data_IF_098014881166
#
_entry.id   IF_098014881166
#
_cell.length_a   1.000
_cell.length_b   1.000
_cell.length_c   1.000
_cell.angle_alpha   90.00
_cell.angle_beta   90.00
_cell.angle_gamma   90.00
#
_symmetry.space_group_name_H-M   'P 1'
#
loop_
_entity.id
_entity.type
_entity.pdbx_description
1 polymer ?
#
# COMPACT_ATOMS: atom_id res chain seq x y z
N UNK A 1 -29.04 -10.67 72.47
CA UNK A 1 -27.52 -11.01 71.78
C UNK A 1 -28.18 -11.75 70.53
N UNK A 2 -29.15 -11.69 69.74
CA UNK A 2 -29.53 -12.41 68.49
C UNK A 2 -29.87 -11.07 67.52
N UNK A 3 -29.98 -10.15 68.58
CA UNK A 3 -30.32 -8.84 67.41
C UNK A 3 -28.99 -8.17 66.37
N UNK A 4 -27.82 -8.42 67.11
CA UNK A 4 -26.55 -7.77 66.35
C UNK A 4 -26.15 -8.85 65.23
N UNK A 5 -26.25 -10.49 65.71
CA UNK A 5 -26.00 -11.14 64.25
C UNK A 5 -26.91 -11.58 62.69
N UNK A 6 -27.88 -10.60 62.94
CA UNK A 6 -28.66 -10.12 61.78
C UNK A 6 -28.57 -9.13 61.28
N UNK A 7 -28.05 -7.99 61.87
CA UNK A 7 -27.48 -7.12 60.95
C UNK A 7 -25.63 -7.11 60.28
N UNK A 8 -24.79 -7.65 60.93
CA UNK A 8 -24.06 -8.54 60.26
C UNK A 8 -24.24 -9.36 59.39
N UNK A 9 -25.41 -10.07 58.76
CA UNK A 9 -25.53 -10.54 58.05
C UNK A 9 -26.11 -9.80 56.89
N UNK A 10 -26.64 -9.21 57.37
CA UNK A 10 -27.36 -8.34 55.86
C UNK A 10 -26.10 -7.45 55.51
N UNK A 11 -25.04 -6.95 56.22
CA UNK A 11 -23.94 -6.24 55.42
C UNK A 11 -22.76 -7.47 54.68
N UNK A 12 -23.06 -8.09 54.40
CA UNK A 12 -22.40 -9.27 53.65
C UNK A 12 -22.85 -9.70 51.98
N UNK A 13 -24.43 -9.54 52.56
CA UNK A 13 -25.40 -9.90 51.26
C UNK A 13 -25.12 -8.74 50.80
N UNK A 14 -25.16 -7.56 51.26
CA UNK A 14 -25.35 -6.28 50.20
C UNK A 14 -23.60 -6.24 49.48
N UNK A 15 -23.34 -6.33 50.38
CA UNK A 15 -21.51 -5.59 50.18
C UNK A 15 -21.01 -6.91 48.89
N UNK A 16 -21.31 -8.33 48.87
CA UNK A 16 -21.32 -9.10 48.03
C UNK A 16 -22.08 -9.08 46.51
N UNK A 17 -23.24 -8.87 46.99
CA UNK A 17 -24.03 -8.19 45.52
C UNK A 17 -23.91 -7.18 45.04
N UNK A 18 -22.95 -5.97 45.69
CA UNK A 18 -22.31 -5.00 44.84
C UNK A 18 -20.90 -5.37 44.35
N UNK A 19 -20.50 -6.19 44.83
CA UNK A 19 -19.08 -6.79 44.04
C UNK A 19 -19.65 -7.38 42.95
N UNK A 20 -20.69 -7.98 43.17
CA UNK A 20 -20.70 -8.89 41.43
C UNK A 20 -21.57 -8.33 40.54
N UNK A 21 -21.69 -7.13 40.88
CA UNK A 21 -22.42 -6.11 40.22
C UNK A 21 -21.15 -5.64 39.65
N UNK A 22 -20.69 -4.52 40.16
CA UNK A 22 -19.39 -4.29 39.98
C UNK A 22 -18.59 -5.13 38.76
N UNK A 23 -18.25 -6.05 39.43
CA UNK A 23 -17.86 -7.10 38.54
C UNK A 23 -18.31 -7.28 37.03
N UNK A 24 -19.62 -7.14 36.97
CA UNK A 24 -20.19 -7.90 35.77
C UNK A 24 -20.14 -6.11 34.94
N UNK A 25 -20.10 -5.27 35.32
CA UNK A 25 -19.83 -3.87 34.60
C UNK A 25 -18.69 -4.05 34.06
N UNK A 26 -17.76 -4.47 34.97
CA UNK A 26 -16.42 -4.65 34.51
C UNK A 26 -16.02 -5.55 33.51
N UNK A 27 -16.47 -6.82 33.18
CA UNK A 27 -16.35 -8.01 32.46
C UNK A 27 -17.19 -7.10 31.21
N UNK A 28 -18.27 -6.22 31.18
CA UNK A 28 -19.30 -6.31 30.00
C UNK A 28 -18.16 -4.71 29.55
N UNK A 29 -17.63 -3.86 30.27
CA UNK A 29 -16.85 -2.53 30.00
C UNK A 29 -15.55 -3.21 29.07
N UNK A 30 -15.08 -4.47 29.91
CA UNK A 30 -13.53 -4.64 29.08
C UNK A 30 -14.23 -5.49 27.91
N UNK A 31 -15.21 -6.13 27.24
CA UNK A 31 -15.24 -6.83 26.39
C UNK A 31 -16.02 -5.47 24.88
N UNK A 32 -16.54 -4.54 25.17
CA UNK A 32 -16.74 -3.56 24.42
C UNK A 32 -15.56 -2.79 24.30
N UNK A 33 -14.77 -2.85 25.60
CA UNK A 33 -13.33 -1.45 25.14
C UNK A 33 -12.51 -2.79 23.90
N UNK A 34 -12.48 -4.47 23.54
CA UNK A 34 -12.07 -5.15 22.83
C UNK A 34 -12.50 -5.06 21.15
N UNK A 35 -14.35 -4.55 21.16
CA UNK A 35 -14.93 -4.33 20.10
C UNK A 35 -13.84 -3.03 19.45
N UNK A 36 -14.08 -1.99 19.96
CA UNK A 36 -13.17 -0.53 20.02
C UNK A 36 -11.79 -0.79 19.11
N UNK A 37 -10.89 -1.31 20.09
CA UNK A 37 -9.90 -1.64 19.97
C UNK A 37 -9.40 -1.86 18.32
N UNK A 38 -10.25 -3.10 18.01
CA UNK A 38 -10.25 -3.79 16.52
C UNK A 38 -10.61 -3.03 15.57
N UNK A 39 -11.32 -1.96 16.01
CA UNK A 39 -12.54 -1.07 14.80
C UNK A 39 -11.15 0.08 14.75
N UNK A 40 -10.75 0.75 15.92
CA UNK A 40 -9.32 1.85 15.50
C UNK A 40 -8.28 0.60 15.42
N UNK A 41 -7.32 -0.30 15.68
CA UNK A 41 -6.41 -0.85 14.83
C UNK A 41 -6.93 -0.92 13.13
N UNK A 42 -8.07 -1.24 12.93
CA UNK A 42 -8.34 -1.35 11.21
C UNK A 42 -8.40 0.42 10.90
N UNK A 43 -8.78 1.29 11.21
CA UNK A 43 -8.55 2.58 10.92
C UNK A 43 -7.46 3.05 10.89
N UNK A 44 -6.54 2.61 11.90
CA UNK A 44 -4.89 3.08 11.39
C UNK A 44 -4.40 2.15 10.48
N UNK A 45 -4.68 0.90 10.15
CA UNK A 45 -3.97 0.16 9.07
C UNK A 45 -4.39 0.89 7.84
N UNK A 46 -5.10 1.33 7.56
CA UNK A 46 -5.94 1.70 6.76
C UNK A 46 -4.85 3.48 5.98
N UNK A 47 -4.99 4.16 7.53
CA UNK A 47 -4.53 5.91 7.23
C UNK A 47 -3.35 5.54 7.10
N UNK A 48 -2.47 4.19 7.54
CA UNK A 48 -1.07 4.69 7.47
C UNK A 48 -0.45 3.59 6.14
N UNK A 49 -1.70 2.89 5.01
CA UNK A 49 -1.17 2.08 3.85
C UNK A 49 -0.43 3.43 3.04
N UNK A 50 0.65 2.86 2.65
CA UNK A 50 1.31 3.65 1.52
C UNK A 50 0.44 3.11 0.18
N UNK A 51 0.82 4.12 -0.61
CA UNK A 51 0.09 3.54 -2.26
C UNK A 51 0.44 4.58 -3.01
N UNK A 52 1.21 3.92 -4.03
CA UNK A 52 2.18 4.28 -4.89
C UNK A 52 2.06 3.86 -6.03
N UNK A 53 1.42 5.66 -7.30
CA UNK A 53 0.87 5.08 -8.30
C UNK A 53 2.11 5.29 -9.30
N UNK A 54 2.27 4.78 -10.26
CA UNK A 54 3.04 5.42 -11.36
C UNK A 54 2.56 7.04 -12.50
N UNK A 55 3.34 8.14 -12.24
CA UNK A 55 2.91 9.05 -12.99
C UNK A 55 3.45 9.28 -13.99
N UNK A 56 3.09 10.15 -15.08
CA UNK A 56 3.94 10.07 -16.59
C UNK A 56 3.82 11.56 -16.56
N UNK A 57 4.58 12.67 -16.61
CA UNK A 57 5.42 13.67 -16.28
C UNK A 57 5.32 14.34 -17.84
N UNK A 58 4.45 15.42 -17.78
CA UNK A 58 5.00 15.59 -19.53
C UNK A 58 6.34 16.10 -20.32
N UNK A 59 7.61 15.99 -19.45
CA UNK A 59 8.31 15.61 -20.55
C UNK A 59 8.84 14.30 -20.70
N UNK A 60 8.27 13.15 -20.89
CA UNK A 60 8.31 11.91 -20.98
C UNK A 60 8.89 10.50 -20.28
N UNK A 61 9.42 11.45 -18.89
CA UNK A 61 9.88 11.01 -18.02
C UNK A 61 8.65 10.27 -16.65
N UNK A 62 9.00 9.06 -16.54
CA UNK A 62 8.11 7.88 -15.09
C UNK A 62 8.47 8.72 -14.25
N UNK A 63 7.63 8.74 -12.90
CA UNK A 63 7.53 9.05 -11.68
C UNK A 63 7.05 8.22 -10.75
N UNK A 64 7.67 7.80 -9.34
CA UNK A 64 6.33 7.26 -8.73
C UNK A 64 5.95 8.42 -8.01
N UNK A 65 4.89 8.40 -7.66
CA UNK A 65 4.05 9.42 -6.91
C UNK A 65 3.12 8.16 -5.60
N UNK A 66 3.67 9.10 -4.46
CA UNK A 66 3.26 8.07 -3.22
C UNK A 66 2.08 9.04 -2.49
N UNK A 67 0.55 8.48 -3.43
CA UNK A 67 -0.51 9.66 -2.20
C UNK A 67 -0.95 8.67 -1.60
N UNK A 68 -0.61 7.91 -0.77
CA UNK A 68 -0.99 7.24 0.50
C UNK A 68 -0.95 8.22 1.79
N UNK A 69 -0.77 7.92 2.87
CA UNK A 69 -0.49 8.64 3.93
C UNK A 69 0.42 8.35 4.60
N UNK A 70 1.53 7.34 4.25
CA UNK A 70 2.32 6.68 4.85
C UNK A 70 3.39 6.63 3.45
N UNK A 71 4.97 6.52 4.26
CA UNK A 71 6.05 6.38 3.78
C UNK A 71 5.81 5.01 2.40
N UNK A 72 6.31 5.29 1.20
CA UNK A 72 6.69 3.63 1.13
C UNK A 72 8.32 3.36 0.38
N UNK A 73 8.64 2.06 0.70
CA UNK A 73 10.01 1.84 1.29
C UNK A 73 10.18 0.46 -0.40
N UNK A 74 11.16 0.21 -0.73
CA UNK A 74 11.45 -0.60 -1.38
C UNK A 74 10.57 -0.81 -2.47
N UNK A 75 10.19 0.65 -3.22
CA UNK A 75 9.37 0.52 -4.19
C UNK A 75 9.74 -0.57 -5.64
N UNK A 76 9.59 -1.34 -5.94
CA UNK A 76 9.80 -1.79 -7.53
C UNK A 76 8.70 -2.43 -8.29
N UNK A 77 9.07 -2.65 -10.10
CA UNK A 77 7.94 -2.80 -11.02
C UNK A 77 8.29 -3.73 -10.89
N UNK A 78 6.90 -4.71 -10.97
CA UNK A 78 7.21 -6.45 -11.62
C UNK A 78 8.11 -6.06 -13.46
N UNK A 79 8.80 -6.84 -13.99
CA UNK A 79 9.36 -6.53 -15.11
C UNK A 79 8.46 -6.40 -16.18
N UNK A 80 8.23 -6.00 -17.16
CA UNK A 80 7.65 -6.14 -18.50
C UNK A 80 8.06 -6.85 -19.64
N UNK A 81 7.40 -7.46 -20.30
CA UNK A 81 7.67 -8.76 -21.11
C UNK A 81 7.12 -8.18 -22.21
N UNK A 82 7.90 -7.23 -23.28
CA UNK A 82 7.19 -6.35 -24.50
C UNK A 82 7.59 -7.84 -25.37
N UNK A 83 7.33 -7.55 -26.70
CA UNK A 83 7.77 -8.53 -27.77
C UNK A 83 9.32 -8.24 -28.27
N UNK A 84 9.78 -7.23 -27.78
CA UNK A 84 11.10 -6.76 -28.57
C UNK A 84 12.78 -6.42 -27.23
N UNK A 85 11.36 -6.24 -26.41
CA UNK A 85 12.06 -5.52 -25.15
C UNK A 85 11.52 -5.96 -24.10
N UNK A 86 12.83 -5.92 -22.85
CA UNK A 86 12.54 -6.34 -21.07
C UNK A 86 12.98 -4.72 -20.76
N UNK A 87 11.54 -4.16 -20.08
CA UNK A 87 11.79 -2.78 -19.46
C UNK A 87 11.82 -3.03 -18.02
N UNK A 88 12.68 -2.44 -17.55
CA UNK A 88 12.88 -2.94 -15.75
C UNK A 88 13.13 -1.66 -15.46
N UNK A 89 12.37 -0.99 -14.64
CA UNK A 89 12.40 -0.08 -13.72
C UNK A 89 12.94 -0.04 -12.50
N UNK A 90 14.35 0.71 -12.17
CA UNK A 90 14.95 1.17 -11.08
C UNK A 90 14.05 0.61 -9.65
N UNK A 91 14.57 0.20 -9.19
CA UNK A 91 14.04 0.12 -7.74
C UNK A 91 14.41 1.81 -6.88
N UNK A 92 13.26 2.07 -6.08
CA UNK A 92 13.33 3.16 -5.33
C UNK A 92 13.12 2.65 -3.95
N UNK A 93 14.19 3.32 -2.96
CA UNK A 93 14.26 2.66 -1.41
C UNK A 93 13.07 3.46 -0.78
N UNK A 94 12.47 4.81 -1.19
CA UNK A 94 11.87 5.49 0.04
C UNK A 94 11.33 6.65 -1.24
N UNK A 95 9.73 6.99 -0.89
CA UNK A 95 8.78 7.59 -1.67
C UNK A 95 8.06 7.88 -0.75
N UNK A 96 8.35 9.20 -0.18
CA UNK A 96 7.19 9.99 0.87
C UNK A 96 6.01 10.03 0.67
N UNK A 97 5.55 10.24 1.85
CA UNK A 97 4.09 11.12 1.42
C UNK A 97 3.77 12.12 0.01
N UNK A 98 3.05 12.11 -0.75
CA UNK A 98 3.38 13.17 -2.06
C UNK A 98 3.86 13.79 -2.44
N UNK A 99 5.34 13.09 -2.26
CA UNK A 99 6.35 13.06 -3.36
C UNK A 99 6.42 12.06 -4.74
N UNK A 100 6.86 12.93 -5.54
CA UNK A 100 7.31 12.75 -6.97
C UNK A 100 8.34 12.29 -6.90
N UNK A 101 8.60 10.92 -7.33
CA UNK A 101 9.88 10.59 -7.38
C UNK A 101 10.43 10.39 -9.05
N UNK A 102 11.39 10.59 -9.32
CA UNK A 102 11.90 10.01 -11.01
C UNK A 102 12.26 8.34 -11.06
N UNK A 103 11.41 7.89 -11.95
CA UNK A 103 11.73 6.42 -11.89
C UNK A 103 12.68 6.27 -12.90
N UNK A 104 13.65 5.58 -12.76
CA UNK A 104 15.00 5.29 -13.49
C UNK A 104 14.64 4.00 -14.05
N UNK A 105 14.71 3.90 -15.50
CA UNK A 105 14.32 2.97 -16.29
C UNK A 105 15.49 2.35 -16.68
N UNK A 106 15.68 0.86 -17.22
CA UNK A 106 16.62 0.04 -18.17
C UNK A 106 16.13 -0.58 -18.73
N UNK A 107 16.11 -0.69 -20.14
CA UNK A 107 15.49 -0.88 -21.05
C UNK A 107 16.86 -2.55 -21.93
N UNK A 108 16.33 -3.47 -21.66
CA UNK A 108 17.25 -4.68 -22.36
C UNK A 108 16.84 -4.97 -23.49
N UNK A 109 17.85 -5.12 -24.66
CA UNK A 109 17.12 -5.94 -25.66
C UNK A 109 17.19 -7.28 -25.97
N UNK A 110 16.22 -7.58 -26.47
CA UNK A 110 15.78 -9.57 -26.11
C UNK A 110 16.98 -9.97 -27.76
N UNK A 111 17.39 -9.20 -28.40
CA UNK A 111 18.11 -9.61 -29.52
C UNK A 111 18.89 -8.49 -29.71
N UNK A 112 20.36 -8.81 -30.93
CA UNK A 112 21.68 -7.77 -31.54
C UNK A 112 20.56 -6.46 -31.83
N UNK A 113 19.86 -6.34 -32.58
CA UNK A 113 18.87 -5.69 -33.29
C UNK A 113 18.19 -4.70 -32.26
N UNK A 114 17.27 -5.24 -31.40
CA UNK A 114 16.81 -4.30 -29.99
C UNK A 114 17.78 -3.77 -29.57
N UNK A 115 19.33 -3.95 -29.01
CA UNK A 115 19.70 -3.37 -28.59
C UNK A 115 20.53 -2.45 -29.45
N UNK A 116 20.83 -2.32 -30.33
CA UNK A 116 21.34 -1.39 -31.64
C UNK A 116 20.20 -0.18 -31.54
N UNK A 117 18.77 -0.83 -31.66
CA UNK A 117 18.10 0.17 -31.53
C UNK A 117 18.13 0.92 -30.40
N UNK A 118 18.30 0.40 -29.14
CA UNK A 118 18.61 1.05 -27.55
C UNK A 118 19.54 2.05 -27.47
N UNK A 119 20.37 1.68 -28.03
CA UNK A 119 21.40 2.17 -28.26
C UNK A 119 21.54 3.52 -28.82
N UNK A 120 21.00 3.70 -30.28
CA UNK A 120 20.03 4.31 -30.84
C UNK A 120 19.17 5.69 -30.16
N UNK A 121 18.67 5.44 -29.35
CA UNK A 121 17.59 6.26 -28.39
C UNK A 121 18.98 7.09 -27.20
N UNK A 122 19.87 6.74 -26.82
CA UNK A 122 21.13 7.36 -26.10
C UNK A 122 20.44 7.56 -24.97
N UNK A 123 21.52 7.38 -23.75
CA UNK A 123 21.34 7.19 -22.43
C UNK A 123 20.69 8.19 -21.43
N UNK A 124 19.97 9.33 -22.19
CA UNK A 124 20.13 10.29 -21.76
C UNK A 124 18.36 10.66 -21.57
N UNK A 125 17.58 10.35 -20.60
CA UNK A 125 16.00 10.75 -20.20
C UNK A 125 15.37 10.42 -21.78
N UNK A 126 15.34 8.93 -22.04
CA UNK A 126 14.43 8.50 -22.95
C UNK A 126 13.01 8.79 -22.27
N UNK A 127 12.30 9.93 -22.64
CA UNK A 127 11.00 9.67 -22.18
C UNK A 127 10.17 8.65 -22.90
N UNK A 128 9.43 7.32 -21.90
CA UNK A 128 9.33 6.26 -22.15
C UNK A 128 8.53 6.20 -23.46
N UNK A 129 9.46 5.86 -24.70
CA UNK A 129 9.08 6.09 -26.06
C UNK A 129 7.82 5.10 -26.88
N UNK A 130 7.63 4.66 -25.61
CA UNK A 130 6.22 3.00 -25.95
C UNK A 130 4.86 4.25 -25.76
N UNK A 131 4.91 5.57 -25.34
CA UNK A 131 3.39 5.58 -24.84
C UNK A 131 2.76 6.60 -26.36
N UNK A 132 3.80 7.06 -27.03
CA UNK A 132 3.63 7.79 -27.99
C UNK A 132 3.26 7.31 -29.22
N UNK A 133 3.82 5.97 -29.77
CA UNK A 133 4.17 5.55 -31.15
C UNK A 133 3.46 4.24 -32.06
N UNK A 134 2.67 3.92 -30.91
CA UNK A 134 1.78 2.57 -31.25
C UNK A 134 -0.01 2.62 -31.52
N UNK A 135 -0.31 2.73 -32.54
CA UNK A 135 -1.96 3.17 -32.60
C UNK A 135 -2.37 1.64 -32.00
N UNK A 136 -1.98 0.62 -31.73
CA UNK A 136 -2.45 -0.63 -31.44
C UNK A 136 -2.32 -0.82 -29.75
N UNK A 137 -2.08 -0.20 -29.63
CA UNK A 137 -2.35 -0.07 -27.77
C UNK A 137 -3.15 -0.85 -26.72
N UNK A 138 -2.46 -2.18 -26.42
CA UNK A 138 -3.01 -3.28 -25.34
C UNK A 138 -2.71 -2.10 -24.23
N UNK A 139 -3.74 -2.58 -23.25
CA UNK A 139 -3.65 -2.03 -21.71
C UNK A 139 -2.23 -2.70 -21.45
N UNK A 140 -1.32 -2.40 -20.65
CA UNK A 140 -0.09 -2.64 -20.01
C UNK A 140 -0.39 -2.89 -18.39
N UNK A 141 -0.74 -4.04 -18.23
CA UNK A 141 -0.82 -4.43 -16.51
C UNK A 141 0.53 -4.21 -16.19
N UNK A 142 0.71 -3.34 -15.25
CA UNK A 142 2.04 -3.31 -14.19
C UNK A 142 1.78 -3.64 -13.00
N UNK A 143 2.62 -4.20 -11.85
CA UNK A 143 2.65 -4.36 -10.86
C UNK A 143 3.56 -3.80 -10.16
N UNK A 144 3.21 -2.85 -9.26
CA UNK A 144 4.01 -2.29 -8.15
C UNK A 144 4.17 -2.53 -6.84
N UNK A 145 5.24 -3.15 -6.44
CA UNK A 145 5.57 -3.58 -5.12
C UNK A 145 5.89 -2.47 -4.18
N UNK A 146 6.12 -2.44 -3.16
CA UNK A 146 6.33 -1.29 -1.41
C UNK A 146 6.41 -2.21 -0.74
N UNK A 147 6.73 -1.56 0.06
CA UNK A 147 6.52 -2.17 1.88
C UNK A 147 6.25 -1.10 2.78
N UNK A 148 5.66 -0.98 3.87
CA UNK A 148 5.64 0.53 4.46
C UNK A 148 6.56 0.77 5.36
N UNK A 149 6.76 1.37 5.88
CA UNK A 149 7.59 1.67 7.42
C UNK A 149 7.47 0.18 8.82
N UNK A 150 6.46 -0.64 8.88
CA UNK A 150 6.43 -1.43 9.55
C UNK A 150 6.92 -2.88 9.19
N UNK A 151 7.66 -2.90 7.84
CA UNK A 151 7.95 -4.13 7.02
C UNK A 151 6.73 -5.00 6.26
N UNK A 152 5.47 -4.09 6.31
CA UNK A 152 4.52 -5.06 5.87
C UNK A 152 4.66 -4.61 4.22
N UNK A 153 4.28 -5.69 3.37
CA UNK A 153 4.61 -5.72 2.13
C UNK A 153 3.04 -5.74 1.20
N UNK A 154 2.96 -4.61 0.09
CA UNK A 154 1.77 -4.10 -0.78
C UNK A 154 2.26 -4.17 -1.88
N UNK A 155 0.99 -4.41 -2.36
CA UNK A 155 1.49 -3.97 -3.92
C UNK A 155 0.14 -3.65 -4.69
N UNK A 156 0.62 -3.11 -5.77
CA UNK A 156 -0.50 -2.16 -6.99
C UNK A 156 -0.61 -2.31 -8.06
N UNK A 157 -1.65 -2.70 -8.26
CA UNK A 157 -1.96 -3.66 -10.19
C UNK A 157 -2.51 -1.94 -10.86
N UNK A 158 -1.49 -1.51 -11.61
CA UNK A 158 -1.99 -0.40 -12.59
C UNK A 158 -2.07 -0.86 -13.98
N UNK A 159 -3.23 -0.23 -14.56
CA UNK A 159 -3.54 -0.53 -15.96
C UNK A 159 -3.13 0.92 -17.00
N UNK A 160 -1.82 0.79 -17.19
CA UNK A 160 -2.00 1.69 -18.38
C UNK A 160 -2.66 2.23 -19.48
N UNK A 161 -3.19 3.19 -19.51
CA UNK A 161 -4.10 3.63 -20.47
C UNK A 161 -3.54 4.91 -21.47
N UNK A 162 -2.75 4.39 -22.43
CA UNK A 162 -2.10 5.43 -23.07
C UNK A 162 -2.81 6.07 -24.23
N UNK A 163 -4.17 5.90 -24.58
CA UNK A 163 -5.02 6.68 -25.49
C UNK A 163 -5.77 8.13 -23.96
N UNK A 164 -5.41 7.52 -22.41
CA UNK A 164 -6.23 8.50 -22.00
C UNK A 164 -4.58 9.31 -21.21
N UNK A 165 -3.81 8.95 -21.43
CA UNK A 165 -2.16 9.42 -20.62
C UNK A 165 -2.95 9.09 -19.23
N UNK A 166 -3.56 7.90 -18.63
CA UNK A 166 -4.10 7.97 -17.36
C UNK A 166 -3.37 5.75 -17.01
N UNK A 167 -3.27 6.43 -15.59
CA UNK A 167 -2.78 4.91 -15.35
C UNK A 167 -4.18 5.05 -14.01
N UNK A 168 -4.83 3.94 -14.61
CA UNK A 168 -5.73 3.04 -13.74
C UNK A 168 -5.36 2.41 -12.57
N UNK A 169 -6.26 2.64 -11.51
CA UNK A 169 -5.56 1.80 -10.16
C UNK A 169 -6.89 0.67 -10.38
N UNK A 170 -6.40 -0.75 -11.02
CA UNK A 170 -7.30 -1.95 -11.09
C UNK A 170 -7.55 -2.42 -9.23
N UNK A 171 -6.18 -2.80 -9.05
CA UNK A 171 -6.43 -3.35 -7.42
C UNK A 171 -4.90 -3.15 -6.63
N UNK A 172 -5.18 -3.05 -5.19
CA UNK A 172 -4.27 -2.41 -4.18
C UNK A 172 -4.39 -3.74 -3.15
N UNK A 173 -3.68 -4.44 -2.92
CA UNK A 173 -3.58 -5.17 -1.49
C UNK A 173 -2.35 -5.82 -0.86
N UNK A 174 -2.69 -5.97 0.74
CA UNK A 174 -1.14 -6.91 1.09
C UNK A 174 -1.09 -7.99 0.97
N UNK A 175 0.33 -8.00 0.45
CA UNK A 175 1.25 -9.55 -0.63
C UNK A 175 0.85 -10.16 1.13
N UNK A 176 0.08 -11.64 0.52
CA UNK A 176 0.45 -12.60 1.58
C UNK A 176 1.52 -13.31 1.34
N UNK A 177 2.63 -13.26 1.90
CA UNK A 177 3.81 -13.78 2.69
C UNK A 177 3.47 -15.14 2.24
#
# INVERSE_FOLDING_TARGET
MCVVNFFESYGHIISTTALLITLGVLIWYAWETRGLRKEAVRQTELSQRPYVILIHTGSGLLSFENIGLSHALDVSVDVQHMDVFLVRLQPCHLVRKGQKVKAGFLLEGKDAEADEIIRGFGSGNIGFPFFETHENIKDYPLTVHYENIEGTRYYTQLEVRVKERRVVVLKSEKSKV
#
